data_IF_308563464105
#
_entry.id   IF_308563464105
#
_cell.length_a   1.000
_cell.length_b   1.000
_cell.length_c   1.000
_cell.angle_alpha   90.00
_cell.angle_beta   90.00
_cell.angle_gamma   90.00
#
_symmetry.space_group_name_H-M   'P 1'
#
loop_
_entity.id
_entity.type
_entity.pdbx_description
1 polymer ?
#
# COMPACT_ATOMS: atom_id res chain seq x y z
N UNK A 1 36.59 14.48 20.00
CA UNK A 1 35.73 13.32 19.76
C UNK A 1 34.86 12.65 20.45
N UNK A 2 33.47 11.84 20.00
CA UNK A 2 32.38 11.43 20.67
C UNK A 2 33.20 10.71 21.64
N UNK A 3 32.28 10.51 22.77
CA UNK A 3 32.85 9.64 24.42
C UNK A 3 31.88 8.88 24.32
N UNK A 4 30.43 8.92 23.24
CA UNK A 4 29.02 8.60 23.18
C UNK A 4 28.44 8.59 22.26
N UNK A 5 28.19 7.37 21.90
CA UNK A 5 27.70 7.22 20.13
C UNK A 5 26.22 6.40 20.67
N UNK A 6 24.97 7.26 20.06
CA UNK A 6 23.74 6.83 19.90
C UNK A 6 23.40 6.00 18.86
N UNK A 7 22.84 5.00 19.09
CA UNK A 7 22.61 4.15 17.96
C UNK A 7 20.70 4.14 18.18
N UNK A 8 20.17 4.50 16.68
CA UNK A 8 18.79 4.91 16.58
C UNK A 8 17.81 3.28 16.59
N UNK A 9 16.74 3.14 17.45
CA UNK A 9 16.20 2.22 17.07
C UNK A 9 15.16 2.07 15.56
N UNK A 10 14.24 1.00 15.37
CA UNK A 10 13.46 0.55 14.60
C UNK A 10 12.69 1.70 14.25
N UNK A 11 12.57 2.48 13.07
CA UNK A 11 11.41 3.24 12.31
C UNK A 11 12.00 4.55 12.48
N UNK A 12 13.25 5.10 12.96
CA UNK A 12 14.05 6.25 13.17
C UNK A 12 14.47 6.51 11.68
N UNK A 13 15.14 5.63 10.65
CA UNK A 13 16.00 5.67 9.64
C UNK A 13 15.66 7.19 8.86
N UNK A 14 14.39 7.39 8.89
CA UNK A 14 13.70 8.83 7.90
C UNK A 14 14.23 10.39 8.77
N UNK A 15 15.11 9.90 10.01
CA UNK A 15 15.21 11.13 10.76
C UNK A 15 16.69 11.52 10.60
N UNK A 16 16.97 12.37 10.22
CA UNK A 16 18.85 12.60 10.38
C UNK A 16 19.23 12.46 11.42
N UNK A 17 20.62 12.44 12.02
CA UNK A 17 21.52 12.62 13.06
C UNK A 17 21.24 13.34 13.72
N UNK A 18 21.17 15.23 13.04
CA UNK A 18 20.34 15.89 14.21
C UNK A 18 19.26 16.21 14.91
N UNK A 19 18.52 15.69 14.30
CA UNK A 19 17.21 16.21 14.72
C UNK A 19 17.14 14.75 15.79
N UNK A 20 17.57 13.69 15.38
CA UNK A 20 17.31 12.22 16.69
C UNK A 20 18.20 12.52 17.83
N UNK A 21 19.37 13.47 17.85
CA UNK A 21 20.61 13.98 18.42
C UNK A 21 19.23 15.28 19.50
N UNK A 22 18.95 16.06 18.67
CA UNK A 22 17.94 16.54 19.77
C UNK A 22 17.05 16.69 20.47
N UNK A 23 16.55 15.21 20.06
CA UNK A 23 15.27 14.52 21.06
C UNK A 23 15.73 14.17 21.91
N UNK A 24 17.09 13.54 21.70
CA UNK A 24 17.72 13.04 23.14
C UNK A 24 19.25 13.29 23.99
N UNK A 25 20.25 14.69 23.54
CA UNK A 25 20.97 15.40 24.04
C UNK A 25 20.20 16.05 25.36
N UNK A 26 18.57 16.58 25.40
CA UNK A 26 18.26 17.30 26.71
C UNK A 26 18.05 16.04 27.82
N UNK A 27 17.32 14.89 27.36
CA UNK A 27 17.15 13.63 27.98
C UNK A 27 18.35 13.30 28.57
N UNK A 28 19.45 13.18 28.39
CA UNK A 28 20.48 12.50 28.63
C UNK A 28 21.39 13.52 29.77
N UNK A 29 21.01 14.87 29.03
CA UNK A 29 21.72 15.83 30.17
C UNK A 29 20.74 15.81 31.61
N UNK A 30 18.84 15.71 31.53
CA UNK A 30 18.62 15.25 32.35
C UNK A 30 18.90 14.35 33.01
N UNK A 31 19.23 13.13 33.06
CA UNK A 31 19.91 12.04 33.14
C UNK A 31 21.41 12.73 34.00
N UNK A 32 22.06 13.25 33.39
CA UNK A 32 23.34 13.16 34.25
C UNK A 32 23.45 13.66 35.28
N UNK A 33 22.52 14.89 35.23
CA UNK A 33 22.01 16.20 36.21
C UNK A 33 21.43 15.74 37.60
N UNK A 34 20.53 14.63 37.14
CA UNK A 34 19.89 14.01 38.62
C UNK A 34 20.83 12.84 39.04
N UNK A 35 21.86 12.49 38.24
CA UNK A 35 22.88 11.29 38.89
C UNK A 35 24.23 12.54 39.76
N UNK A 36 23.83 13.52 39.61
CA UNK A 36 24.54 14.72 39.99
C UNK A 36 25.93 14.64 39.33
N UNK A 37 26.14 14.37 37.79
CA UNK A 37 27.31 14.72 36.94
C UNK A 37 27.27 16.25 36.30
N UNK A 38 28.25 16.61 36.19
CA UNK A 38 27.81 17.21 34.63
C UNK A 38 27.78 17.33 33.17
N UNK A 39 26.60 18.15 32.20
CA UNK A 39 26.20 17.72 30.94
C UNK A 39 27.45 17.71 30.60
N UNK A 40 27.16 16.77 29.66
CA UNK A 40 28.23 16.22 28.50
C UNK A 40 27.85 17.15 27.11
N UNK A 41 28.96 17.72 26.89
CA UNK A 41 29.35 19.01 25.89
C UNK A 41 28.76 18.48 24.58
N UNK A 42 28.70 19.60 23.81
CA UNK A 42 27.56 19.11 22.32
C UNK A 42 28.72 18.05 21.73
N UNK A 43 30.09 17.87 21.63
CA UNK A 43 31.20 17.39 20.78
C UNK A 43 30.97 15.99 21.44
N UNK A 44 31.03 15.57 22.99
CA UNK A 44 30.90 14.23 23.29
C UNK A 44 29.78 13.20 22.80
N UNK A 45 28.59 13.92 22.76
CA UNK A 45 27.71 13.38 22.19
C UNK A 45 27.11 12.85 20.31
N UNK A 46 27.36 11.95 20.21
CA UNK A 46 26.92 12.00 18.66
C UNK A 46 26.18 10.58 18.10
N UNK A 47 25.63 10.60 16.94
CA UNK A 47 24.58 9.83 16.25
C UNK A 47 25.02 8.95 15.55
N UNK A 48 25.30 7.30 15.63
CA UNK A 48 25.35 6.40 14.37
C UNK A 48 24.30 6.84 13.26
N UNK A 49 24.36 7.28 12.40
CA UNK A 49 23.22 7.18 11.25
C UNK A 49 23.40 6.36 10.72
N UNK A 50 22.47 5.55 9.97
CA UNK A 50 22.45 4.58 8.70
C UNK A 50 21.76 4.52 8.10
N UNK A 51 20.88 6.11 8.37
CA UNK A 51 19.16 5.90 7.66
C UNK A 51 19.45 6.13 6.34
N UNK A 52 20.90 6.57 5.28
CA UNK A 52 21.05 6.65 4.18
C UNK A 52 21.68 5.32 3.37
N UNK A 53 21.07 4.04 4.23
CA UNK A 53 21.06 2.62 3.57
C UNK A 53 19.95 2.32 2.83
N UNK A 54 19.32 3.09 3.95
CA UNK A 54 17.51 3.48 3.79
C UNK A 54 16.95 3.66 2.38
N UNK A 55 18.06 4.79 2.16
CA UNK A 55 17.23 5.88 1.18
C UNK A 55 18.81 5.92 0.06
N UNK A 56 18.61 4.86 -0.47
CA UNK A 56 19.84 5.15 -1.74
C UNK A 56 19.18 6.40 -2.57
N UNK A 57 19.78 7.52 -2.85
CA UNK A 57 20.18 8.49 -3.50
C UNK A 57 19.36 8.58 -4.83
N UNK A 58 17.58 8.63 -5.00
CA UNK A 58 16.71 9.09 -6.28
C UNK A 58 16.35 7.90 -7.02
N UNK A 59 16.02 6.75 -5.94
CA UNK A 59 15.27 5.43 -6.07
C UNK A 59 13.50 6.43 -6.88
N UNK A 60 12.63 6.43 -7.19
CA UNK A 60 11.54 6.61 -8.16
C UNK A 60 10.68 4.93 -7.76
N UNK A 61 10.09 5.11 -6.46
CA UNK A 61 9.02 4.39 -6.18
C UNK A 61 8.85 3.07 -6.69
N UNK A 62 9.65 2.13 -6.48
CA UNK A 62 9.63 0.31 -6.93
C UNK A 62 9.27 0.49 -8.62
N UNK A 63 10.22 1.19 -9.66
CA UNK A 63 9.95 0.62 -10.97
C UNK A 63 11.31 0.12 -11.21
N UNK A 64 10.88 -1.27 -10.81
CA UNK A 64 11.72 -2.50 -11.04
C UNK A 64 12.23 -3.34 -10.00
N UNK A 65 11.42 -3.40 -9.04
CA UNK A 65 11.87 -4.42 -8.06
C UNK A 65 11.32 -6.10 -8.58
N UNK A 66 12.43 -6.70 -8.39
CA UNK A 66 11.69 -7.99 -9.12
C UNK A 66 10.50 -8.73 -8.15
N UNK A 67 9.61 -9.17 -8.79
CA UNK A 67 8.28 -9.19 -8.50
C UNK A 67 8.64 -11.19 -7.82
N UNK A 68 8.70 -10.71 -6.53
CA UNK A 68 9.62 -11.82 -5.89
C UNK A 68 8.44 -13.20 -5.69
N UNK A 69 8.82 -14.63 -5.73
CA UNK A 69 8.23 -15.62 -6.28
C UNK A 69 9.03 -16.68 -4.96
N UNK A 70 7.54 -17.89 -4.81
CA UNK A 70 8.58 -18.70 -4.07
C UNK A 70 9.73 -19.34 -4.77
N UNK A 71 9.92 -18.99 -6.46
CA UNK A 71 10.83 -19.79 -6.40
C UNK A 71 12.83 -19.23 -6.18
N UNK A 72 12.21 -17.31 -5.40
CA UNK A 72 12.98 -16.95 -5.45
C UNK A 72 13.68 -17.28 -3.75
N UNK A 73 12.94 -17.97 -3.10
CA UNK A 73 13.57 -18.86 -1.57
C UNK A 73 14.84 -19.48 -2.06
N UNK A 74 15.98 -19.18 -1.24
CA UNK A 74 17.40 -19.76 -1.17
C UNK A 74 17.36 -20.82 -0.71
N UNK A 75 18.09 -21.69 -1.04
CA UNK A 75 18.24 -22.84 -0.18
C UNK A 75 19.14 -22.74 0.81
N UNK A 76 19.34 -23.48 2.20
CA UNK A 76 20.10 -22.78 3.47
C UNK A 76 19.34 -22.22 4.11
N UNK A 77 19.05 -21.30 4.82
CA UNK A 77 18.99 -20.16 5.79
C UNK A 77 17.48 -20.19 5.31
N UNK A 78 16.92 -19.32 4.37
CA UNK A 78 15.71 -19.12 3.90
C UNK A 78 14.71 -19.90 4.15
N UNK A 79 15.19 -21.14 3.09
CA UNK A 79 14.06 -22.08 3.73
C UNK A 79 14.34 -22.65 4.88
N UNK A 80 14.74 -23.12 5.64
CA UNK A 80 14.73 -23.33 7.01
C UNK A 80 13.99 -22.68 7.73
N UNK A 81 14.37 -20.97 7.52
CA UNK A 81 13.53 -20.56 8.69
C UNK A 81 12.22 -20.38 8.09
N UNK A 82 11.92 -20.33 6.93
CA UNK A 82 10.32 -20.52 6.19
C UNK A 82 9.55 -21.60 6.71
N UNK A 83 10.19 -22.21 7.04
CA UNK A 83 10.11 -24.14 7.32
C UNK A 83 9.87 -24.11 8.83
N UNK A 84 10.48 -23.62 9.88
CA UNK A 84 10.41 -23.18 11.48
C UNK A 84 9.17 -22.56 11.40
N UNK A 85 9.17 -21.69 10.60
CA UNK A 85 7.92 -20.23 11.00
C UNK A 85 6.31 -21.37 10.56
N UNK A 86 6.19 -22.03 9.67
CA UNK A 86 5.51 -22.66 9.29
C UNK A 86 5.27 -23.69 10.41
N UNK A 87 5.51 -24.50 10.50
CA UNK A 87 5.56 -25.36 11.74
C UNK A 87 5.36 -24.90 13.18
N UNK A 88 5.38 -23.43 13.31
CA UNK A 88 5.29 -22.80 14.58
C UNK A 88 4.17 -22.20 14.41
N UNK A 89 3.31 -21.97 13.15
CA UNK A 89 2.25 -21.43 12.84
C UNK A 89 1.06 -21.95 12.71
N UNK A 90 1.42 -23.47 11.83
CA UNK A 90 0.75 -24.72 12.46
C UNK A 90 0.49 -25.21 13.51
N UNK A 91 1.53 -25.06 14.65
CA UNK A 91 1.33 -24.96 16.40
C UNK A 91 -0.10 -24.84 16.72
N UNK A 92 0.39 -23.11 16.96
CA UNK A 92 -0.52 -22.24 17.38
C UNK A 92 -2.00 -21.60 16.60
N UNK A 93 -2.07 -22.27 15.33
CA UNK A 93 -3.38 -21.86 14.27
C UNK A 93 -3.76 -23.57 13.90
N UNK A 94 -5.05 -24.22 14.24
CA UNK A 94 -5.41 -25.57 13.81
C UNK A 94 -5.70 -25.35 12.53
N UNK A 95 -6.37 -24.28 11.61
CA UNK A 95 -6.45 -24.04 10.21
C UNK A 95 -5.54 -24.36 9.33
N UNK A 96 -3.90 -23.97 9.83
CA UNK A 96 -2.76 -23.99 8.84
C UNK A 96 -2.61 -25.23 9.13
N UNK A 97 -2.19 -26.30 7.68
CA UNK A 97 -1.57 -27.54 7.61
C UNK A 97 -0.16 -27.74 8.29
N UNK A 98 0.33 -28.64 8.75
CA UNK A 98 1.42 -28.73 9.32
C UNK A 98 2.02 -29.36 8.17
N UNK A 99 3.41 -29.16 8.33
CA UNK A 99 4.54 -29.66 6.74
C UNK A 99 4.54 -30.56 6.69
N UNK A 100 4.60 -31.97 8.24
CA UNK A 100 4.55 -33.16 7.82
C UNK A 100 2.94 -33.90 7.60
N UNK A 101 1.90 -33.10 7.36
CA UNK A 101 0.47 -33.39 7.34
C UNK A 101 0.67 -34.18 5.89
N UNK A 102 -0.43 -35.17 5.84
CA UNK A 102 -0.72 -35.81 5.12
C UNK A 102 -1.93 -34.72 4.08
N UNK A 103 -1.80 -33.89 3.52
CA UNK A 103 -2.76 -32.62 2.93
C UNK A 103 -3.22 -32.87 1.62
N UNK A 104 -4.02 -33.08 1.77
CA UNK A 104 -4.81 -34.59 0.81
C UNK A 104 -4.92 -33.58 -0.49
N UNK A 105 -3.79 -34.36 -1.80
CA UNK A 105 -3.51 -34.46 -2.79
C UNK A 105 -3.15 -33.29 -3.65
N UNK A 106 -1.93 -33.17 -3.68
CA UNK A 106 -0.55 -32.24 -4.66
C UNK A 106 -1.79 -32.26 -5.53
N UNK A 107 -2.43 -31.30 -5.88
CA UNK A 107 -3.16 -30.42 -7.18
C UNK A 107 -1.83 -30.82 -8.59
N UNK A 108 -2.41 -31.64 -9.37
CA UNK A 108 -1.52 -32.17 -10.05
C UNK A 108 -1.07 -31.10 -11.51
N UNK A 109 0.37 -30.74 -11.45
CA UNK A 109 0.97 -29.34 -12.23
C UNK A 109 -0.05 -29.18 -13.05
N UNK A 110 -0.44 -30.06 -13.93
CA UNK A 110 -1.25 -29.87 -15.21
C UNK A 110 -2.82 -29.37 -14.92
N UNK A 111 -3.08 -29.63 -13.62
CA UNK A 111 -4.79 -29.01 -13.22
C UNK A 111 -4.30 -27.69 -13.07
N UNK A 112 -3.27 -27.45 -12.09
CA UNK A 112 -2.62 -25.80 -11.92
C UNK A 112 -2.40 -25.17 -12.97
N UNK A 113 -2.18 -25.90 -13.76
CA UNK A 113 -1.53 -24.82 -15.13
C UNK A 113 -2.77 -24.46 -15.72
N UNK A 114 -3.86 -25.59 -15.94
CA UNK A 114 -5.02 -25.38 -16.68
C UNK A 114 -6.06 -24.54 -15.89
N UNK A 115 -6.18 -24.65 -14.40
CA UNK A 115 -6.82 -23.49 -13.85
C UNK A 115 -6.14 -21.85 -13.67
N UNK A 116 -5.04 -22.03 -14.26
CA UNK A 116 -4.07 -20.82 -14.09
C UNK A 116 -4.87 -20.25 -15.88
N UNK A 117 -4.53 -21.08 -16.71
CA UNK A 117 -5.04 -20.14 -17.72
C UNK A 117 -6.93 -20.27 -17.99
N UNK A 118 -7.75 -21.06 -17.59
CA UNK A 118 -8.79 -21.05 -17.19
C UNK A 118 -9.32 -19.45 -16.67
N UNK A 119 -8.60 -19.44 -15.65
CA UNK A 119 -8.94 -18.46 -15.08
C UNK A 119 -8.53 -16.54 -15.82
N UNK A 120 -7.43 -16.91 -16.44
CA UNK A 120 -6.94 -15.66 -17.15
C UNK A 120 -8.23 -15.49 -18.82
N UNK A 121 -9.07 -16.55 -18.89
CA UNK A 121 -9.77 -16.64 -19.79
C UNK A 121 -10.89 -15.28 -19.88
N UNK A 122 -11.76 -15.12 -20.68
CA UNK A 122 -12.81 -14.17 -20.73
C UNK A 122 -14.27 -14.47 -20.22
N UNK A 123 -14.15 -16.03 -20.25
CA UNK A 123 -15.42 -16.90 -19.41
C UNK A 123 -15.67 -16.96 -18.28
N UNK A 124 -14.01 -16.72 -17.30
CA UNK A 124 -13.98 -16.59 -15.67
C UNK A 124 -13.83 -15.50 -15.12
N UNK A 125 -13.76 -14.22 -15.74
CA UNK A 125 -13.78 -13.04 -15.21
C UNK A 125 -15.00 -12.57 -15.03
N UNK A 126 -14.75 -12.49 -13.75
CA UNK A 126 -16.28 -12.08 -13.21
C UNK A 126 -17.40 -13.38 -12.49
N UNK A 127 -16.52 -14.85 -12.29
CA UNK A 127 -17.39 -15.82 -12.15
C UNK A 127 -16.64 -16.40 -11.17
N UNK A 128 -15.74 -15.92 -10.49
CA UNK A 128 -14.56 -16.57 -9.45
C UNK A 128 -14.78 -15.87 -7.77
N UNK A 129 -16.14 -16.28 -7.56
CA UNK A 129 -16.35 -15.86 -6.25
C UNK A 129 -15.16 -16.79 -5.34
N UNK A 130 -14.80 -15.48 -4.52
CA UNK A 130 -13.60 -15.87 -3.30
C UNK A 130 -14.30 -16.28 -2.47
N UNK A 131 -13.86 -17.87 -2.08
CA UNK A 131 -14.76 -18.51 -0.33
C UNK A 131 -13.78 -17.93 0.79
N UNK A 132 -14.18 -16.81 1.31
CA UNK A 132 -13.78 -16.91 2.54
C UNK A 132 -13.41 -15.67 3.01
N UNK A 133 -12.75 -14.55 2.26
CA UNK A 133 -12.96 -13.27 2.80
C UNK A 133 -14.27 -12.04 1.99
N UNK A 134 -14.50 -12.11 3.75
CA UNK A 134 -15.35 -11.15 4.10
C UNK A 134 -15.51 -9.65 3.05
N UNK A 135 -15.95 -8.81 1.99
CA UNK A 135 -15.65 -7.80 1.67
C UNK A 135 -15.61 -6.94 2.76
N UNK A 136 -14.35 -6.22 2.88
CA UNK A 136 -14.02 -4.84 3.67
C UNK A 136 -15.83 -3.94 3.24
N UNK A 137 -16.31 -3.83 4.16
CA UNK A 137 -17.39 -2.61 4.18
C UNK A 137 -16.60 -0.82 3.68
N UNK A 138 -16.95 -0.58 2.54
CA UNK A 138 -16.27 0.96 1.92
C UNK A 138 -16.56 1.12 0.68
N UNK A 139 -17.04 0.24 -0.18
CA UNK A 139 -17.24 0.61 -1.57
C UNK A 139 -18.88 0.82 -1.75
N UNK A 140 -19.46 2.17 -2.21
CA UNK A 140 -20.92 2.56 -2.44
C UNK A 140 -20.92 1.85 -3.55
N UNK A 141 -21.99 0.68 -4.10
CA UNK A 141 -22.14 0.37 -5.55
C UNK A 141 -22.59 1.83 -6.54
N UNK A 142 -22.67 1.71 -7.51
CA UNK A 142 -22.61 2.66 -8.63
C UNK A 142 -24.48 2.38 -8.59
N UNK A 143 -25.61 3.84 -8.88
CA UNK A 143 -26.78 3.19 -8.69
C UNK A 143 -26.96 2.69 -9.79
N UNK A 144 -27.69 1.24 -10.20
CA UNK A 144 -28.28 1.06 -10.69
C UNK A 144 -29.29 2.04 -11.96
N UNK A 145 -29.26 2.16 -13.08
CA UNK A 145 -29.80 2.53 -14.22
C UNK A 145 -30.76 1.61 -14.31
N UNK A 146 -32.54 2.05 -13.92
CA UNK A 146 -33.48 1.71 -14.76
C UNK A 146 -33.67 1.97 -15.79
N UNK A 147 -33.54 0.94 -16.72
CA UNK A 147 -34.30 1.11 -17.89
C UNK A 147 -35.59 0.67 -18.21
N UNK A 148 -35.89 1.87 -18.95
CA UNK A 148 -38.05 1.64 -19.55
C UNK A 148 -37.62 2.35 -20.37
N UNK A 149 -37.66 0.86 -21.38
CA UNK A 149 -38.55 0.98 -23.13
C UNK A 149 -39.96 1.25 -23.07
N UNK A 150 -40.29 2.39 -23.88
CA UNK A 150 -41.80 2.33 -24.51
C UNK A 150 -42.15 3.88 -24.74
N UNK A 151 -41.58 3.78 -26.10
CA UNK A 151 -42.71 4.71 -26.65
C UNK A 151 -43.43 4.21 -27.27
N UNK A 152 -44.86 5.11 -27.17
CA UNK A 152 -45.91 5.51 -28.72
C UNK A 152 -45.89 6.93 -28.93
N UNK A 153 -46.44 6.99 -30.48
CA UNK A 153 -46.92 8.60 -30.96
C UNK A 153 -47.85 9.07 -30.47
N UNK A 154 -47.91 10.04 -31.04
CA UNK A 154 -49.32 10.58 -31.59
C UNK A 154 -50.25 11.38 -30.82
N UNK A 155 -50.54 12.76 -30.71
CA UNK A 155 -51.92 13.48 -30.78
C UNK A 155 -51.90 15.40 -30.08
N UNK A 156 -52.12 15.81 -30.42
CA UNK A 156 -52.76 17.14 -30.53
C UNK A 156 -52.49 18.11 -29.32
N UNK A 157 -52.15 19.71 -30.19
CA UNK A 157 -51.88 20.60 -29.41
C UNK A 157 -53.81 21.24 -28.73
N UNK A 158 -53.92 22.62 -29.07
CA UNK A 158 -52.87 23.25 -29.27
C UNK A 158 -52.60 24.58 -28.12
N UNK A 159 -51.95 25.65 -28.36
CA UNK A 159 -52.22 26.86 -28.23
C UNK A 159 -52.18 27.78 -27.01
N UNK A 160 -51.12 28.64 -25.82
CA UNK A 160 -51.56 29.68 -26.25
C UNK A 160 -50.72 30.16 -25.51
N UNK A 161 -49.71 31.38 -25.90
CA UNK A 161 -49.27 32.70 -25.27
C UNK A 161 -47.90 33.00 -24.67
N UNK A 162 -46.66 33.49 -24.84
CA UNK A 162 -46.90 34.89 -25.68
C UNK A 162 -45.06 35.68 -25.44
N UNK A 163 -44.50 36.54 -26.51
CA UNK A 163 -44.24 37.74 -26.41
C UNK A 163 -42.28 37.37 -26.10
N UNK A 164 -42.32 37.13 -27.37
CA UNK A 164 -41.46 38.41 -28.19
C UNK A 164 -39.99 39.36 -27.94
N UNK A 165 -39.30 39.90 -28.79
CA UNK A 165 -37.53 40.41 -28.58
C UNK A 165 -36.99 40.28 -28.38
N UNK A 166 -35.55 40.18 -28.81
CA UNK A 166 -35.26 40.93 -30.32
C UNK A 166 -34.05 41.25 -30.23
N UNK A 167 -33.05 41.16 -31.30
CA UNK A 167 -31.67 41.89 -31.51
C UNK A 167 -30.34 41.10 -32.08
N UNK A 168 -30.43 40.54 -32.83
CA UNK A 168 -28.89 40.57 -33.36
C UNK A 168 -28.37 41.63 -34.00
N UNK A 169 -26.99 41.49 -34.53
CA UNK A 169 -25.38 41.28 -33.62
C UNK A 169 -24.35 42.12 -33.80
N UNK A 170 -23.17 41.71 -34.32
CA UNK A 170 -21.80 42.42 -34.17
C UNK A 170 -20.96 43.19 -32.89
N UNK A 171 -19.95 43.32 -32.58
CA UNK A 171 -18.63 42.84 -33.69
C UNK A 171 -17.94 43.65 -32.75
N UNK A 172 -15.91 43.36 -32.88
CA UNK A 172 -15.05 44.18 -32.68
C UNK A 172 -14.43 43.66 -31.51
N UNK A 173 -12.84 43.22 -31.38
CA UNK A 173 -11.71 43.37 -31.93
C UNK A 173 -11.49 44.70 -30.46
N UNK A 174 -10.19 44.19 -29.85
CA UNK A 174 -9.13 44.93 -29.33
C UNK A 174 -8.49 44.13 -28.26
N UNK A 175 -6.97 44.63 -28.68
CA UNK A 175 -5.77 44.22 -28.23
C UNK A 175 -5.33 44.91 -26.59
N UNK A 176 -4.56 43.87 -26.14
CA UNK A 176 -3.66 45.78 -24.79
C UNK A 176 -3.17 44.97 -23.83
N UNK A 177 -1.96 45.06 -24.36
CA UNK A 177 -0.38 44.19 -23.21
C UNK A 177 -0.32 43.96 -22.71
#
# INVERSE_FOLDING_TARGET
>A
MARVVGVHGIAQQMRGEQVLLSAWRPALADGLTQAAHAPAADAEVAMAFYGDLFRPPGELLAVGDPVLTAADVAPGLERELLLAWWRQAAAVDETVAPPDADTLVRTPASVQAALRQLSRSRFFRGRVARPGLRPQAGQPLPPRRRGAAGRPAAGDGPDHGGHRSGGRPFAGVGRGL
#
